data_IF_405647329083
#
_entry.id   IF_405647329083
#
_cell.length_a   1.000
_cell.length_b   1.000
_cell.length_c   1.000
_cell.angle_alpha   90.00
_cell.angle_beta   90.00
_cell.angle_gamma   90.00
#
_symmetry.space_group_name_H-M   'P 1'
#
loop_
_entity.id
_entity.type
_entity.pdbx_description
1 polymer ?
#
# COMPACT_ATOMS: atom_id res chain seq x y z
N UNK A 1 5.81 -15.92 34.46
CA UNK A 1 5.42 -15.34 32.81
C UNK A 1 4.57 -13.88 32.63
N UNK A 2 3.40 -13.79 33.69
CA UNK A 2 2.49 -13.08 33.65
C UNK A 2 3.09 -11.43 34.42
N UNK A 3 3.39 -12.21 35.20
CA UNK A 3 4.40 -10.32 36.02
C UNK A 3 5.16 -9.97 34.89
N UNK A 4 5.67 -9.83 34.50
CA UNK A 4 6.94 -9.98 33.20
C UNK A 4 6.28 -9.35 32.34
N UNK A 5 4.98 -9.60 31.28
CA UNK A 5 4.52 -8.81 30.35
C UNK A 5 3.94 -7.72 31.16
N UNK A 6 3.12 -7.64 32.83
CA UNK A 6 2.74 -6.93 33.11
C UNK A 6 3.79 -5.25 33.37
N UNK A 7 4.73 -5.81 33.88
CA UNK A 7 6.07 -4.60 34.00
C UNK A 7 6.11 -4.13 32.98
N UNK A 8 6.27 -4.96 31.60
CA UNK A 8 6.92 -4.60 30.17
C UNK A 8 5.41 -3.94 29.79
N UNK A 9 4.42 -4.12 29.89
CA UNK A 9 3.44 -3.49 29.30
C UNK A 9 3.18 -1.89 30.01
N UNK A 10 3.17 -1.95 31.14
CA UNK A 10 3.84 -0.57 32.16
C UNK A 10 4.64 0.28 31.94
N UNK A 11 5.94 -0.22 31.41
CA UNK A 11 7.15 0.12 30.59
C UNK A 11 6.85 0.83 29.40
N UNK A 12 6.34 0.14 28.80
CA UNK A 12 6.09 0.62 27.21
C UNK A 12 4.70 1.98 27.83
N UNK A 13 3.93 1.93 28.10
CA UNK A 13 2.88 2.59 28.51
C UNK A 13 3.55 3.99 29.26
N UNK A 14 4.18 4.22 29.87
CA UNK A 14 5.14 4.99 30.79
C UNK A 14 6.19 5.77 29.66
N UNK A 15 6.57 4.64 28.86
CA UNK A 15 7.99 5.72 28.14
C UNK A 15 6.98 5.81 26.81
N UNK A 16 5.89 5.45 25.97
CA UNK A 16 5.12 6.15 25.21
C UNK A 16 4.49 7.69 25.80
N UNK A 17 4.11 7.56 26.97
CA UNK A 17 3.55 9.28 27.42
C UNK A 17 4.81 9.93 28.14
N UNK A 18 6.37 9.91 27.93
CA UNK A 18 7.64 10.30 27.91
C UNK A 18 7.76 10.90 26.73
N UNK A 19 7.38 10.12 25.90
CA UNK A 19 8.20 10.19 24.20
C UNK A 19 7.31 11.19 23.75
N UNK A 20 5.55 11.26 24.28
CA UNK A 20 4.29 12.11 23.56
C UNK A 20 4.71 13.68 25.03
N UNK A 21 5.43 13.53 25.81
CA UNK A 21 5.46 14.76 26.64
C UNK A 21 6.72 15.41 26.21
N UNK A 22 7.56 14.86 25.45
CA UNK A 22 8.90 15.12 25.04
C UNK A 22 8.80 16.13 23.53
N UNK A 23 7.86 15.29 22.79
CA UNK A 23 7.97 16.02 21.78
C UNK A 23 6.80 17.14 21.40
N UNK A 24 5.86 17.54 22.61
CA UNK A 24 5.26 19.12 23.10
C UNK A 24 6.02 20.09 23.70
N UNK A 25 7.49 19.67 23.78
CA UNK A 25 8.22 20.69 24.39
C UNK A 25 9.39 21.15 23.32
N UNK A 26 9.25 20.36 21.96
CA UNK A 26 10.04 20.70 20.72
C UNK A 26 9.52 21.51 19.78
N UNK A 27 8.40 21.91 19.60
CA UNK A 27 7.38 22.35 18.81
C UNK A 27 7.65 24.03 18.53
N UNK A 28 8.94 24.88 18.86
CA UNK A 28 9.15 26.06 18.81
C UNK A 28 9.48 26.70 17.22
N UNK A 29 10.26 25.44 16.42
CA UNK A 29 11.11 26.07 15.58
C UNK A 29 10.59 25.13 14.51
N UNK A 30 9.64 24.63 13.78
CA UNK A 30 9.65 23.81 12.86
C UNK A 30 8.45 24.54 11.74
N UNK A 31 9.23 25.48 11.03
CA UNK A 31 8.08 26.02 10.03
C UNK A 31 8.98 25.80 8.45
N UNK A 32 7.92 24.67 7.76
CA UNK A 32 8.03 24.20 7.01
C UNK A 32 8.25 25.19 5.85
N UNK A 33 8.86 26.09 5.64
CA UNK A 33 8.67 26.72 4.24
C UNK A 33 8.30 25.89 3.35
N UNK A 34 6.91 26.52 2.46
CA UNK A 34 6.56 25.46 1.16
C UNK A 34 7.48 26.56 0.50
N UNK A 35 8.36 25.92 -0.01
CA UNK A 35 9.18 25.87 -1.60
C UNK A 35 8.89 24.20 -1.96
N UNK A 36 8.03 24.15 -2.50
CA UNK A 36 7.94 23.84 -3.86
C UNK A 36 9.28 23.45 -4.46
N UNK A 37 10.04 22.38 -4.38
CA UNK A 37 10.87 22.18 -5.76
C UNK A 37 11.03 21.82 -6.97
N UNK A 38 10.23 23.41 -7.47
CA UNK A 38 9.62 23.34 -8.81
C UNK A 38 10.37 24.40 -9.35
N UNK A 39 10.88 24.04 -11.01
CA UNK A 39 11.74 24.88 -11.64
C UNK A 39 11.09 24.90 -13.01
N UNK A 40 10.56 26.01 -13.27
CA UNK A 40 10.25 26.52 -14.44
C UNK A 40 11.12 26.43 -15.74
N UNK A 41 11.18 26.16 -16.78
CA UNK A 41 11.80 25.30 -17.89
C UNK A 41 12.14 26.79 -18.70
N UNK A 42 10.74 27.11 -19.08
CA UNK A 42 9.94 28.96 -20.01
C UNK A 42 9.67 30.06 -18.93
N UNK A 43 9.74 30.68 -19.61
CA UNK A 43 8.94 32.11 -18.92
C UNK A 43 8.31 32.52 -18.69
N UNK A 44 7.08 31.59 -19.88
CA UNK A 44 5.59 31.43 -19.70
C UNK A 44 5.25 30.48 -18.58
N UNK A 45 5.96 29.69 -18.33
CA UNK A 45 5.41 28.60 -17.27
C UNK A 45 4.62 27.39 -17.63
N UNK A 46 4.43 27.28 -19.17
CA UNK A 46 4.34 26.20 -19.65
C UNK A 46 4.87 24.80 -19.11
N UNK A 47 6.34 24.92 -19.38
CA UNK A 47 7.34 23.93 -18.68
C UNK A 47 7.41 23.98 -17.32
N UNK A 48 8.08 22.43 -16.98
CA UNK A 48 8.67 22.85 -15.81
C UNK A 48 9.02 21.26 -15.64
N UNK A 49 10.11 21.02 -14.24
CA UNK A 49 10.61 20.34 -13.57
C UNK A 49 10.19 20.52 -12.13
N UNK A 50 9.89 19.43 -11.60
CA UNK A 50 9.52 19.15 -9.83
C UNK A 50 10.28 18.26 -9.53
N UNK A 51 11.08 18.06 -8.01
CA UNK A 51 11.07 17.40 -7.31
C UNK A 51 10.61 17.42 -6.01
N UNK A 52 10.56 16.00 -5.47
CA UNK A 52 9.77 15.62 -4.36
C UNK A 52 10.89 15.01 -3.49
N UNK A 53 11.07 15.52 -2.12
CA UNK A 53 11.47 13.68 -1.37
C UNK A 53 10.50 13.43 -0.24
N UNK A 54 10.30 11.94 -0.35
CA UNK A 54 9.46 11.64 0.51
C UNK A 54 10.45 11.03 1.50
N UNK A 55 10.00 11.19 3.15
CA UNK A 55 10.69 9.98 4.09
C UNK A 55 9.50 9.45 4.89
N UNK A 56 9.25 8.16 5.43
CA UNK A 56 8.24 7.65 6.13
C UNK A 56 8.81 6.45 7.01
N UNK A 57 9.24 7.06 8.04
CA UNK A 57 10.31 6.41 9.42
C UNK A 57 8.75 5.68 10.22
N UNK A 58 9.12 4.39 10.69
CA UNK A 58 8.20 3.77 11.52
C UNK A 58 9.11 3.30 12.90
N UNK A 59 8.11 3.56 14.00
CA UNK A 59 8.57 2.74 15.20
C UNK A 59 7.34 1.76 15.32
N UNK A 60 7.40 0.57 15.33
CA UNK A 60 6.46 -0.37 15.71
C UNK A 60 6.82 -1.88 16.56
N UNK A 61 5.77 -1.73 17.63
CA UNK A 61 5.51 -2.67 18.10
C UNK A 61 4.68 -3.95 17.25
N UNK A 62 4.62 -5.14 17.53
CA UNK A 62 4.47 -6.15 17.03
C UNK A 62 4.14 -7.40 17.83
N UNK A 63 3.06 -8.08 18.00
CA UNK A 63 2.90 -9.02 18.48
C UNK A 63 2.96 -10.01 17.35
N UNK A 64 3.86 -11.33 17.28
CA UNK A 64 4.41 -12.12 16.30
C UNK A 64 3.38 -13.75 15.73
N UNK A 65 3.00 -13.99 15.04
CA UNK A 65 2.47 -15.41 14.72
C UNK A 65 3.50 -16.10 15.33
N UNK A 66 2.59 -17.23 15.65
CA UNK A 66 3.21 -18.67 16.30
C UNK A 66 4.21 -19.24 15.60
N UNK A 67 5.82 -19.96 16.41
CA UNK A 67 6.82 -20.29 16.43
C UNK A 67 7.60 -19.07 15.23
N UNK A 68 7.03 -17.91 15.30
CA UNK A 68 8.02 -16.82 14.74
C UNK A 68 9.31 -17.10 15.25
N UNK A 69 10.81 -16.75 14.13
CA UNK A 69 12.08 -16.33 14.79
C UNK A 69 13.00 -15.18 14.66
N UNK A 70 13.50 -14.62 14.90
CA UNK A 70 14.58 -13.30 14.34
C UNK A 70 15.80 -14.00 14.84
N UNK A 71 16.65 -13.82 13.75
CA UNK A 71 18.26 -14.30 13.62
C UNK A 71 18.13 -15.55 14.11
N UNK A 72 17.36 -16.49 14.18
CA UNK A 72 17.07 -18.24 14.65
C UNK A 72 16.22 -17.85 15.94
N UNK A 73 16.11 -16.77 16.65
CA UNK A 73 16.01 -16.86 18.30
C UNK A 73 14.46 -16.78 18.00
N UNK A 74 13.68 -17.84 18.65
CA UNK A 74 12.16 -17.74 18.88
C UNK A 74 11.46 -16.36 19.49
N UNK A 75 10.71 -15.83 18.98
CA UNK A 75 9.78 -14.28 19.48
C UNK A 75 8.63 -14.13 18.91
N UNK A 76 8.19 -14.22 20.23
CA UNK A 76 6.55 -13.62 20.35
C UNK A 76 6.23 -12.29 20.11
N UNK A 77 7.06 -11.93 20.25
CA UNK A 77 7.04 -9.98 19.59
C UNK A 77 8.19 -9.44 19.43
N UNK A 78 7.89 -8.24 18.85
CA UNK A 78 9.59 -7.66 17.71
C UNK A 78 9.06 -6.06 18.87
N UNK A 79 9.70 -5.01 18.46
CA UNK A 79 10.02 -4.12 19.04
C UNK A 79 11.13 -3.59 17.46
N UNK A 80 10.69 -2.91 16.47
CA UNK A 80 11.47 -2.69 15.04
C UNK A 80 11.23 -1.04 14.45
N UNK A 81 12.89 -0.26 14.52
CA UNK A 81 12.55 0.83 13.85
C UNK A 81 13.02 0.76 12.19
N UNK A 82 12.22 1.19 11.58
CA UNK A 82 12.50 0.74 9.67
C UNK A 82 12.63 2.21 8.69
N UNK A 83 13.02 1.95 8.10
CA UNK A 83 12.07 2.71 6.64
C UNK A 83 11.38 2.39 5.64
N UNK A 84 9.95 2.43 6.18
CA UNK A 84 9.09 2.04 5.30
C UNK A 84 8.99 2.72 3.80
N UNK A 85 9.54 3.66 3.63
CA UNK A 85 9.38 4.94 2.33
C UNK A 85 10.47 5.34 2.56
N UNK A 86 11.34 5.43 1.48
CA UNK A 86 12.32 6.91 1.07
C UNK A 86 12.32 7.07 0.07
N UNK A 87 11.99 8.12 -0.72
CA UNK A 87 11.64 8.32 -2.17
C UNK A 87 11.96 9.74 -2.62
N UNK A 88 13.03 9.49 -4.08
CA UNK A 88 13.07 10.86 -4.11
C UNK A 88 12.32 11.29 -6.15
N UNK A 89 11.36 11.78 -6.22
CA UNK A 89 10.38 11.91 -7.06
C UNK A 89 10.84 12.69 -7.64
N UNK A 90 10.84 12.74 -9.33
CA UNK A 90 11.48 13.92 -10.32
C UNK A 90 10.53 13.57 -11.05
N UNK A 91 9.92 14.60 -11.43
CA UNK A 91 8.77 14.49 -12.78
C UNK A 91 8.61 16.41 -13.18
N UNK A 92 8.16 16.26 -14.96
CA UNK A 92 7.38 17.95 -14.76
C UNK A 92 7.01 17.06 -16.72
N UNK A 93 6.28 18.74 -17.26
CA UNK A 93 5.82 18.75 -18.53
C UNK A 93 7.38 19.55 -19.05
N UNK A 94 7.82 18.63 -19.61
CA UNK A 94 9.54 18.99 -20.32
C UNK A 94 9.13 19.36 -21.43
N UNK A 95 8.26 19.61 -22.44
CA UNK A 95 7.81 19.93 -23.46
C UNK A 95 6.12 20.69 -23.02
N UNK A 96 5.22 21.03 -24.35
CA UNK A 96 4.22 21.36 -24.65
C UNK A 96 3.09 20.02 -24.13
N UNK A 97 3.61 18.90 -24.81
CA UNK A 97 2.50 17.66 -24.68
C UNK A 97 3.60 16.36 -23.98
N UNK A 98 4.76 16.89 -23.68
CA UNK A 98 5.74 15.82 -22.92
C UNK A 98 5.90 16.07 -21.76
N UNK A 99 5.39 14.82 -21.13
CA UNK A 99 5.31 14.63 -19.43
C UNK A 99 6.63 13.10 -19.33
N UNK A 100 7.38 13.67 -18.40
CA UNK A 100 7.95 12.66 -17.45
C UNK A 100 8.09 12.49 -16.35
N UNK A 101 8.42 11.00 -15.92
CA UNK A 101 8.28 10.93 -14.31
C UNK A 101 9.15 10.03 -13.94
N UNK A 102 10.39 9.93 -13.10
CA UNK A 102 10.68 9.30 -12.28
C UNK A 102 10.76 9.11 -10.98
N UNK A 103 10.61 7.88 -10.59
CA UNK A 103 10.83 7.65 -8.61
C UNK A 103 11.93 6.89 -8.64
N UNK A 104 12.49 6.89 -7.34
CA UNK A 104 13.86 5.69 -6.94
C UNK A 104 13.63 6.49 -5.42
N UNK A 105 14.26 5.47 -4.81
CA UNK A 105 14.23 5.17 -3.78
C UNK A 105 14.51 3.41 -2.65
N UNK A 106 13.84 3.44 -1.75
CA UNK A 106 13.59 2.36 -0.82
C UNK A 106 12.77 1.65 0.08
N UNK A 107 12.11 0.47 -0.12
CA UNK A 107 10.65 0.26 0.92
C UNK A 107 11.42 -0.53 1.58
N UNK A 108 10.40 -0.77 2.88
CA UNK A 108 10.74 -1.99 3.69
C UNK A 108 12.10 -2.19 4.45
N UNK A 109 12.50 -1.26 4.84
CA UNK A 109 14.12 -1.56 5.22
C UNK A 109 13.96 -1.50 6.76
N UNK A 110 14.19 -2.65 7.21
CA UNK A 110 14.71 -2.41 8.75
C UNK A 110 16.31 -3.64 8.99
N UNK A 111 16.28 -3.73 10.44
CA UNK A 111 17.51 -4.40 10.65
C UNK A 111 17.49 -5.87 10.35
N UNK A 112 16.35 -6.77 9.94
CA UNK A 112 15.80 -8.12 9.47
C UNK A 112 16.32 -8.15 8.07
N UNK A 113 15.90 -6.95 7.30
CA UNK A 113 16.12 -7.45 5.74
C UNK A 113 17.41 -6.82 5.73
N UNK A 114 18.10 -6.17 6.05
CA UNK A 114 19.39 -5.79 5.84
C UNK A 114 20.05 -6.83 5.72
N UNK A 115 20.33 -8.43 6.41
CA UNK A 115 20.95 -9.55 6.83
C UNK A 115 20.58 -10.40 5.43
N UNK A 116 19.98 -9.90 4.27
CA UNK A 116 20.11 -10.73 3.48
C UNK A 116 21.33 -10.70 2.18
N UNK A 117 22.41 -10.60 3.18
CA UNK A 117 23.46 -10.91 2.25
C UNK A 117 24.13 -9.32 2.10
N UNK A 118 23.39 -8.25 1.81
CA UNK A 118 23.73 -7.22 1.51
C UNK A 118 23.26 -6.36 2.63
N UNK A 119 24.00 -5.43 3.54
CA UNK A 119 24.33 -4.58 4.78
C UNK A 119 24.35 -3.07 4.22
N UNK A 120 23.63 -2.65 2.92
CA UNK A 120 23.50 -1.38 2.33
C UNK A 120 22.17 -1.49 1.88
N UNK A 121 21.43 -0.18 2.31
CA UNK A 121 20.16 0.13 1.34
C UNK A 121 20.11 -0.32 -0.19
N UNK A 122 19.86 -0.73 -0.34
CA UNK A 122 19.81 -1.00 -1.97
C UNK A 122 18.27 -0.47 -2.60
N UNK A 123 19.05 1.23 -2.91
CA UNK A 123 17.45 1.94 -3.87
C UNK A 123 17.64 1.67 -4.92
N UNK A 124 16.07 1.29 -5.75
CA UNK A 124 15.67 0.71 -6.99
C UNK A 124 14.83 2.50 -7.83
N UNK A 125 14.75 1.82 -9.09
CA UNK A 125 13.63 2.55 -9.73
C UNK A 125 12.76 2.34 -9.81
N UNK A 126 11.13 3.38 -9.14
CA UNK A 126 10.48 2.55 -8.38
C UNK A 126 9.47 2.56 -10.11
N UNK A 127 9.69 4.08 -10.57
CA UNK A 127 9.13 4.40 -11.79
C UNK A 127 10.22 5.43 -12.81
N UNK A 128 9.98 4.64 -13.91
CA UNK A 128 10.34 5.83 -14.69
C UNK A 128 9.75 5.31 -16.68
N UNK A 129 9.11 6.37 -16.71
CA UNK A 129 7.97 6.72 -17.82
C UNK A 129 8.31 8.46 -18.12
N UNK A 130 7.50 7.92 -19.46
CA UNK A 130 7.18 9.01 -20.49
C UNK A 130 5.60 9.16 -20.84
N UNK A 131 4.93 10.22 -20.94
CA UNK A 131 3.63 10.54 -21.45
C UNK A 131 3.38 11.49 -22.55
N UNK A 132 2.61 10.98 -23.51
CA UNK A 132 2.74 12.33 -24.28
C UNK A 132 0.76 12.89 -24.69
N UNK A 133 0.88 13.98 -24.36
CA UNK A 133 -0.30 14.44 -24.19
C UNK A 133 -0.92 14.90 -26.04
N UNK A 134 -2.54 13.61 -25.97
CA UNK A 134 -2.39 13.32 -27.91
C UNK A 134 -3.84 14.62 -28.49
N UNK A 135 -4.15 14.75 -27.20
CA UNK A 135 -5.44 15.93 -26.81
C UNK A 135 -4.89 17.00 -26.44
N UNK A 136 -5.65 18.94 -26.88
CA UNK A 136 -5.41 20.24 -26.38
C UNK A 136 -5.73 19.97 -24.34
N UNK A 137 -6.90 18.71 -24.25
CA UNK A 137 -7.08 18.62 -22.79
C UNK A 137 -6.42 17.25 -22.07
N UNK A 138 -7.39 17.29 -21.25
CA UNK A 138 -6.83 15.54 -20.64
C UNK A 138 -7.64 14.63 -21.21
N UNK A 139 -8.50 14.82 -22.39
CA UNK A 139 -8.77 13.51 -23.01
C UNK A 139 -8.55 12.75 -23.13
N UNK A 140 -7.21 12.38 -23.64
CA UNK A 140 -6.29 11.54 -24.07
C UNK A 140 -4.90 11.70 -23.94
N UNK A 141 -4.58 10.76 -22.98
CA UNK A 141 -2.66 10.82 -22.98
C UNK A 141 -2.71 9.44 -23.10
N UNK A 142 -1.12 9.04 -23.79
CA UNK A 142 -0.77 8.04 -23.97
C UNK A 142 0.51 7.94 -23.00
N UNK A 143 1.00 6.57 -22.52
CA UNK A 143 2.32 6.86 -22.16
C UNK A 143 2.81 5.56 -21.90
N UNK A 144 3.96 5.17 -21.63
CA UNK A 144 4.72 3.66 -21.44
C UNK A 144 6.13 3.89 -20.13
N UNK A 145 6.57 2.88 -20.00
CA UNK A 145 7.89 3.01 -19.06
C UNK A 145 7.36 1.78 -17.81
N UNK A 146 8.05 1.95 -17.00
CA UNK A 146 8.30 1.04 -16.02
C UNK A 146 7.15 2.09 -14.76
N UNK A 147 5.93 1.33 -14.39
CA UNK A 147 5.14 2.23 -13.75
C UNK A 147 4.21 1.09 -13.12
N UNK A 148 3.33 1.51 -11.93
CA UNK A 148 2.11 0.65 -11.23
C UNK A 148 1.20 1.39 -11.88
N UNK A 149 1.03 1.77 -12.78
CA UNK A 149 -0.48 2.20 -13.50
C UNK A 149 -0.96 0.31 -13.74
N UNK A 150 -1.53 0.11 -12.60
CA UNK A 150 -2.43 -1.05 -12.39
C UNK A 150 -3.96 -0.54 -12.69
N UNK A 151 -4.82 -0.81 -13.60
CA UNK A 151 -6.36 -0.69 -13.90
C UNK A 151 -7.37 -1.18 -12.38
N UNK A 152 -6.68 -1.71 -11.30
CA UNK A 152 -7.90 -2.78 -10.25
C UNK A 152 -8.67 -1.00 -9.46
N UNK A 153 -7.92 -0.88 -9.29
CA UNK A 153 -8.51 0.15 -8.14
C UNK A 153 -7.60 1.44 -7.33
N UNK A 154 -8.14 2.50 -6.64
CA UNK A 154 -7.57 3.73 -6.62
C UNK A 154 -6.38 3.55 -6.23
N UNK A 155 -6.33 2.30 -5.16
CA UNK A 155 -4.85 1.91 -4.20
C UNK A 155 -4.37 1.20 -4.96
N UNK A 156 -4.45 0.60 -6.02
CA UNK A 156 -3.45 -0.10 -6.73
C UNK A 156 -2.17 1.16 -7.70
N UNK A 157 -3.01 2.24 -7.34
CA UNK A 157 -1.58 3.10 -7.93
C UNK A 157 -1.66 4.39 -6.94
N UNK A 158 -1.74 4.40 -5.73
CA UNK A 158 -1.05 5.13 -4.99
C UNK A 158 -0.32 6.42 -4.63
N UNK A 159 -0.53 7.47 -4.62
CA UNK A 159 -0.12 8.41 -4.32
C UNK A 159 0.26 8.48 -3.27
N UNK A 160 1.46 7.75 -2.29
CA UNK A 160 1.59 7.27 -1.06
C UNK A 160 2.17 8.57 0.38
N UNK A 161 2.68 9.69 -0.17
CA UNK A 161 2.34 10.75 0.79
C UNK A 161 0.98 11.49 1.13
N UNK A 162 0.27 11.03 0.61
CA UNK A 162 -1.13 11.64 0.24
C UNK A 162 -2.57 10.35 1.28
N UNK A 163 -2.23 9.49 1.29
CA UNK A 163 -2.58 8.60 2.21
C UNK A 163 -3.28 8.85 3.65
N UNK A 164 -4.69 8.14 3.77
CA UNK A 164 -4.80 8.89 5.26
C UNK A 164 -4.79 7.40 6.17
N UNK A 165 -4.70 6.55 6.02
CA UNK A 165 -4.21 5.56 6.76
C UNK A 165 -2.75 4.77 6.84
N UNK A 166 -1.91 4.52 7.86
CA UNK A 166 -1.00 3.78 7.65
C UNK A 166 -0.53 3.49 6.84
N UNK A 167 -0.72 2.83 6.19
CA UNK A 167 -0.58 2.38 4.66
C UNK A 167 -1.86 2.18 3.63
N UNK A 168 -1.55 1.64 2.39
CA UNK A 168 -2.52 1.40 1.48
C UNK A 168 -3.01 0.10 1.44
N UNK A 169 -4.07 -0.63 1.42
CA UNK A 169 -4.75 -1.41 1.03
C UNK A 169 -3.69 -2.58 0.09
N UNK A 170 -2.97 -3.33 0.52
CA UNK A 170 -1.74 -3.64 -0.01
C UNK A 170 -2.19 -4.95 -1.04
N UNK A 171 -3.18 -5.52 -0.71
CA UNK A 171 -3.77 -6.79 -1.57
C UNK A 171 -4.26 -6.78 -2.79
N UNK A 172 -4.22 -4.76 -3.26
CA UNK A 172 -5.21 -4.09 -4.89
C UNK A 172 -3.95 -3.95 -5.21
N UNK A 173 -2.66 -4.40 -4.58
CA UNK A 173 -1.24 -4.59 -5.88
C UNK A 173 -1.04 -5.83 -5.97
N UNK A 174 -1.56 -6.75 -6.77
CA UNK A 174 -1.47 -7.94 -7.28
C UNK A 174 -0.17 -9.05 -6.70
N UNK A 175 0.83 -8.14 -7.29
CA UNK A 175 2.61 -8.98 -7.16
C UNK A 175 3.61 -8.23 -6.47
N UNK A 176 2.73 -6.69 -5.48
CA UNK A 176 3.62 -6.51 -4.64
C UNK A 176 4.38 -7.34 -4.23
N UNK A 177 5.76 -6.89 -3.84
CA UNK A 177 7.13 -7.99 -2.85
C UNK A 177 6.59 -9.35 -3.24
N UNK A 178 6.16 -9.66 -4.27
CA UNK A 178 6.63 -11.12 -5.09
C UNK A 178 7.99 -10.83 -6.69
N UNK A 179 8.13 -9.71 -7.14
CA UNK A 179 8.70 -9.33 -7.64
C UNK A 179 10.05 -8.32 -7.29
N UNK A 180 11.10 -8.32 -7.71
CA UNK A 180 11.79 -7.34 -7.63
C UNK A 180 11.91 -5.68 -7.64
N UNK A 181 10.51 -5.55 -8.50
CA UNK A 181 10.60 -4.19 -9.01
C UNK A 181 8.84 -3.50 -8.00
N UNK A 182 8.51 -3.75 -6.87
CA UNK A 182 7.78 -3.83 -5.88
C UNK A 182 6.42 -3.55 -7.02
N UNK A 183 5.46 -4.13 -7.17
CA UNK A 183 4.06 -4.24 -7.94
C UNK A 183 4.66 -3.51 -9.79
N UNK A 184 5.81 -2.92 -10.12
CA UNK A 184 5.45 -2.50 -10.89
C UNK A 184 5.92 -3.70 -12.34
N UNK A 185 5.60 -2.55 -13.43
CA UNK A 185 5.58 -3.46 -14.86
C UNK A 185 5.83 -2.49 -15.87
N UNK A 186 6.67 -3.25 -17.05
CA UNK A 186 6.83 -2.37 -17.99
C UNK A 186 5.30 -2.60 -18.73
N UNK A 187 5.03 -1.08 -18.51
CA UNK A 187 3.66 -0.64 -19.26
C UNK A 187 3.48 0.23 -20.54
N UNK A 188 2.34 -0.16 -21.41
CA UNK A 188 2.19 0.98 -22.22
C UNK A 188 0.78 1.01 -21.90
N UNK A 189 0.40 2.37 -21.95
CA UNK A 189 -1.26 2.80 -21.05
C UNK A 189 -1.89 4.42 -22.24
N UNK A 190 -2.58 4.25 -22.05
CA UNK A 190 -3.99 5.06 -22.22
C UNK A 190 -4.82 5.61 -21.73
N UNK A 191 -4.84 6.85 -20.80
CA UNK A 191 -5.73 7.72 -19.92
C UNK A 191 -6.23 9.32 -19.99
N UNK A 192 -6.95 9.06 -20.02
CA UNK A 192 -7.82 10.34 -19.56
C UNK A 192 -8.83 10.43 -19.31
N UNK A 193 -9.71 12.06 -19.17
CA UNK A 193 -10.57 12.36 -18.92
C UNK A 193 -11.94 13.09 -20.39
N UNK A 194 -13.14 12.68 -20.11
CA UNK A 194 -13.78 13.01 -20.83
C UNK A 194 -15.11 13.56 -20.09
N UNK A 195 -15.30 14.40 -20.27
CA UNK A 195 -16.54 15.15 -18.81
C UNK A 195 -16.34 14.84 -17.80
N UNK A 196 -17.26 13.91 -16.67
CA UNK A 196 -17.35 13.31 -15.65
C UNK A 196 -16.14 11.62 -15.40
N UNK A 197 -16.31 11.15 -16.62
CA UNK A 197 -15.61 9.95 -16.80
C UNK A 197 -13.98 9.94 -16.73
N UNK A 198 -13.21 9.28 -15.75
CA UNK A 198 -11.58 9.44 -15.88
C UNK A 198 -11.50 7.76 -16.56
N UNK A 199 -10.64 7.37 -17.33
CA UNK A 199 -10.40 6.62 -17.29
C UNK A 199 -9.06 5.49 -17.42
N UNK A 200 -8.65 4.39 -17.66
CA UNK A 200 -7.20 3.90 -17.84
C UNK A 200 -7.74 2.36 -18.64
N UNK A 201 -6.49 2.71 -19.51
CA UNK A 201 -6.36 0.85 -20.13
C UNK A 201 -5.02 0.64 -20.17
N UNK A 202 -4.79 -0.09 -19.77
CA UNK A 202 -3.11 -0.78 -19.59
C UNK A 202 -2.62 -2.00 -20.05
N UNK A 203 -1.55 -1.66 -21.14
CA UNK A 203 -1.37 -3.26 -21.45
C UNK A 203 0.79 -3.35 -20.73
N UNK A 204 0.50 -4.45 -19.99
CA UNK A 204 1.62 -4.74 -19.32
C UNK A 204 2.49 -5.64 -19.81
N UNK A 205 3.59 -5.85 -19.79
CA UNK A 205 4.47 -7.41 -19.62
C UNK A 205 5.07 -7.52 -18.47
N UNK A 206 4.40 -8.53 -17.42
CA UNK A 206 4.63 -8.56 -16.46
C UNK A 206 5.92 -9.57 -16.00
N UNK A 207 6.87 -8.75 -15.16
CA UNK A 207 7.89 -9.52 -15.03
C UNK A 207 7.78 -10.99 -13.99
N UNK A 208 8.61 -11.67 -14.19
CA UNK A 208 8.59 -13.16 -13.36
C UNK A 208 8.52 -13.26 -11.72
N UNK A 209 7.17 -13.99 -11.54
CA UNK A 209 6.95 -13.60 -10.19
C UNK A 209 8.15 -14.91 -9.40
N UNK A 210 9.11 -14.37 -8.17
CA UNK A 210 9.74 -15.27 -7.61
C UNK A 210 9.63 -15.57 -6.11
N UNK A 211 10.35 -16.45 -5.44
CA UNK A 211 10.25 -16.47 -4.25
C UNK A 211 11.79 -15.47 -3.86
N UNK A 212 11.52 -14.06 -3.28
CA UNK A 212 12.95 -13.97 -2.26
C UNK A 212 13.84 -13.64 -3.55
N UNK A 213 14.12 -13.48 -4.68
CA UNK A 213 14.95 -13.54 -5.68
C UNK A 213 15.43 -14.80 -6.02
N UNK A 214 14.74 -15.94 -5.98
CA UNK A 214 15.27 -16.90 -5.76
C UNK A 214 14.12 -17.82 -6.93
N UNK A 215 13.77 -19.27 -6.93
CA UNK A 215 13.01 -20.05 -7.49
C UNK A 215 11.97 -19.39 -7.61
N UNK A 216 10.98 -19.86 -8.78
CA UNK A 216 9.43 -19.81 -8.75
C UNK A 216 8.98 -20.46 -7.74
N UNK A 217 7.90 -20.51 -7.05
CA UNK A 217 7.18 -21.26 -5.92
C UNK A 217 6.96 -22.78 -6.59
N UNK A 218 7.15 -23.88 -6.16
CA UNK A 218 7.20 -25.37 -6.43
C UNK A 218 5.72 -25.55 -7.00
N UNK A 219 5.75 -26.04 -8.21
CA UNK A 219 3.89 -26.81 -8.59
C UNK A 219 3.05 -27.37 -7.36
N UNK A 220 2.17 -27.10 -7.18
CA UNK A 220 1.18 -28.19 -6.37
C UNK A 220 -0.32 -28.18 -6.56
N UNK A 221 -1.04 -28.64 -5.86
CA UNK A 221 -2.23 -29.15 -6.31
C UNK A 221 -3.12 -27.40 -5.78
N UNK A 222 -2.40 -26.38 -5.44
CA UNK A 222 -2.84 -24.84 -4.86
C UNK A 222 -2.14 -24.40 -5.77
N UNK A 223 -3.15 -23.54 -6.80
CA UNK A 223 -2.05 -22.39 -7.93
C UNK A 223 -1.11 -21.87 -7.06
N UNK A 224 -0.15 -21.27 -8.31
CA UNK A 224 0.98 -20.68 -7.81
C UNK A 224 1.11 -19.68 -8.90
N UNK A 225 1.95 -18.47 -9.30
CA UNK A 225 2.22 -18.18 -10.30
C UNK A 225 2.95 -18.85 -11.12
N UNK A 226 2.90 -18.83 -12.69
CA UNK A 226 3.12 -19.63 -13.37
C UNK A 226 4.46 -19.02 -13.76
N UNK A 227 6.14 -19.49 -14.28
CA UNK A 227 7.24 -19.38 -14.50
C UNK A 227 7.53 -19.60 -15.70
N UNK A 228 6.57 -20.07 -16.59
CA UNK A 228 6.40 -20.34 -17.97
C UNK A 228 5.99 -19.51 -18.83
N UNK A 229 4.80 -18.86 -18.59
CA UNK A 229 3.42 -18.49 -19.38
C UNK A 229 3.72 -16.87 -18.83
N UNK A 230 4.41 -16.22 -19.90
CA UNK A 230 4.63 -14.62 -20.00
C UNK A 230 3.16 -13.70 -20.86
N UNK A 231 2.07 -14.41 -20.47
CA UNK A 231 1.64 -13.65 -21.69
C UNK A 231 0.78 -12.17 -21.05
N UNK A 232 0.70 -11.28 -21.94
CA UNK A 232 0.13 -10.06 -21.46
C UNK A 232 -0.59 -9.66 -20.21
N UNK A 233 -0.57 -8.56 -19.81
CA UNK A 233 -1.45 -8.09 -18.63
C UNK A 233 -2.20 -7.43 -18.99
N UNK A 234 -4.03 -7.30 -18.99
CA UNK A 234 -4.42 -6.63 -19.34
C UNK A 234 -5.05 -5.53 -18.40
N UNK A 235 -5.58 -4.08 -18.20
CA UNK A 235 -5.92 -3.36 -17.07
C UNK A 235 -6.64 -2.39 -17.44
N UNK A 236 -7.72 -2.17 -16.83
CA UNK A 236 -8.92 -1.43 -16.76
C UNK A 236 -9.57 -0.96 -15.54
N UNK A 237 -9.57 0.62 -15.74
CA UNK A 237 -10.11 1.62 -14.82
C UNK A 237 -10.80 2.65 -15.21
N UNK A 238 -12.19 2.36 -14.91
CA UNK A 238 -13.11 3.56 -15.12
C UNK A 238 -13.65 4.17 -13.74
N UNK A 239 -13.41 5.82 -13.59
CA UNK A 239 -14.28 6.48 -12.32
C UNK A 239 -15.23 7.38 -13.13
N UNK A 240 -16.28 7.20 -11.97
CA UNK A 240 -17.52 8.71 -12.68
C UNK A 240 -17.49 9.74 -11.38
N UNK A 241 -17.04 10.89 -11.87
CA UNK A 241 -16.60 11.49 -11.02
C UNK A 241 -18.09 12.63 -10.25
N UNK A 242 -18.43 12.97 -9.52
CA UNK A 242 -19.83 13.27 -9.23
C UNK A 242 -19.37 14.63 -9.44
N UNK A 243 -18.65 15.41 -8.36
CA UNK A 243 -18.63 16.46 -8.28
C UNK A 243 -17.08 17.12 -8.26
N UNK A 244 -16.09 17.60 -8.02
CA UNK A 244 -14.56 17.95 -8.24
C UNK A 244 -14.15 17.16 -9.22
N UNK A 245 -13.62 17.41 -10.22
CA UNK A 245 -12.55 16.22 -11.02
C UNK A 245 -11.01 16.74 -10.20
N UNK A 246 -10.79 15.17 -10.17
CA UNK A 246 -9.38 15.18 -9.42
C UNK A 246 -8.23 15.52 -10.92
N UNK A 247 -7.70 15.67 -10.23
CA UNK A 247 -5.87 16.04 -10.67
C UNK A 247 -5.71 14.80 -11.67
N UNK A 248 -5.16 15.12 -12.82
CA UNK A 248 -4.79 14.69 -13.84
C UNK A 248 -3.21 14.58 -14.36
N UNK A 249 -3.03 15.30 -13.64
CA UNK A 249 -1.06 15.34 -13.97
C UNK A 249 -0.41 14.43 -13.96
N UNK A 250 -0.17 13.27 -12.99
CA UNK A 250 0.46 11.92 -12.64
C UNK A 250 -0.04 11.12 -12.77
N UNK A 251 0.11 9.71 -13.26
CA UNK A 251 -0.80 8.98 -12.72
C UNK A 251 -1.32 8.52 -12.12
N UNK A 252 -0.79 9.09 -10.75
CA UNK A 252 -1.54 8.29 -9.20
C UNK A 252 -2.26 8.95 -8.59
N UNK A 253 -3.09 8.27 -8.33
CA UNK A 253 -4.69 8.59 -7.29
C UNK A 253 -4.06 9.32 -5.86
N UNK A 254 -4.57 10.45 -5.64
CA UNK A 254 -4.17 10.92 -4.33
C UNK A 254 -5.33 10.21 -3.33
N UNK A 255 -4.59 9.81 -2.36
CA UNK A 255 -5.19 9.11 -1.11
C UNK A 255 -6.13 9.97 -0.28
N UNK A 256 -6.09 11.12 0.30
CA UNK A 256 -6.92 12.41 0.65
C UNK A 256 -6.58 13.64 -0.03
N UNK A 257 -7.05 14.42 -0.42
CA UNK A 257 -7.66 15.73 -0.60
C UNK A 257 -6.74 16.85 0.96
N UNK A 258 -7.42 16.18 2.00
CA UNK A 258 -7.76 16.83 3.54
C UNK A 258 -8.70 18.03 3.47
N UNK A 259 -9.93 17.75 2.63
CA UNK A 259 -10.88 18.77 2.61
C UNK A 259 -10.93 19.81 1.43
N UNK A 260 -9.83 19.84 0.85
CA UNK A 260 -9.59 20.80 -0.18
C UNK A 260 -10.43 20.73 -1.58
N UNK A 261 -10.77 19.55 -1.65
CA UNK A 261 -11.49 19.49 -2.42
C UNK A 261 -12.44 18.13 -2.30
N UNK A 262 -13.72 18.65 -3.37
CA UNK A 262 -15.13 17.92 -2.92
C UNK A 262 -15.00 16.86 -4.01
N UNK A 263 -15.01 15.90 -3.41
CA UNK A 263 -15.16 14.88 -4.79
C UNK A 263 -16.06 13.47 -3.99
N UNK A 264 -16.20 13.25 -4.82
CA UNK A 264 -17.31 11.70 -4.94
C UNK A 264 -16.80 11.26 -6.24
N UNK A 265 -16.69 9.81 -6.37
CA UNK A 265 -16.37 8.97 -7.35
C UNK A 265 -16.97 7.65 -7.19
N UNK A 266 -17.22 6.98 -8.01
CA UNK A 266 -17.83 5.57 -8.00
C UNK A 266 -16.59 5.12 -9.79
N UNK A 267 -16.05 3.89 -9.32
CA UNK A 267 -15.43 3.35 -10.31
C UNK A 267 -15.46 1.76 -10.07
N UNK A 268 -15.23 1.27 -11.23
CA UNK A 268 -15.06 -0.42 -11.62
C UNK A 268 -13.22 -0.45 -12.04
N UNK A 269 -13.24 -1.10 -11.67
CA UNK A 269 -11.46 -1.83 -12.19
C UNK A 269 -11.34 -2.98 -12.60
N UNK A 270 -10.30 -3.74 -13.57
CA UNK A 270 -9.73 -5.16 -13.87
C UNK A 270 -9.02 -5.35 -14.17
N UNK A 271 -8.40 -6.28 -13.82
CA UNK A 271 -6.98 -6.75 -13.83
C UNK A 271 -7.05 -8.48 -14.55
N UNK A 272 -6.69 -7.88 -16.03
CA UNK A 272 -6.54 -9.77 -16.53
C UNK A 272 -5.38 -10.34 -17.02
N UNK A 273 -4.65 -11.67 -17.10
CA UNK A 273 -4.08 -12.01 -17.65
C UNK A 273 -3.91 -13.70 -17.80
N UNK A 274 -3.85 -14.05 -19.18
CA UNK A 274 -3.77 -15.59 -19.69
C UNK A 274 -2.80 -16.01 -18.99
N UNK A 275 -3.10 -17.51 -18.68
CA UNK A 275 -2.26 -18.54 -18.10
C UNK A 275 -1.17 -18.23 -16.83
N UNK A 276 -1.42 -16.89 -15.93
CA UNK A 276 -0.91 -16.37 -15.19
C UNK A 276 -0.46 -17.21 -13.59
N UNK A 277 -1.17 -18.33 -14.00
CA UNK A 277 -1.22 -19.17 -13.16
C UNK A 277 -1.04 -20.85 -13.37
N UNK A 278 -0.76 -21.73 -12.27
CA UNK A 278 -0.45 -22.89 -12.47
C UNK A 278 -0.71 -23.84 -11.45
N UNK A 279 -1.33 -24.80 -11.82
CA UNK A 279 -1.14 -25.95 -10.89
C UNK A 279 -0.58 -27.31 -11.11
N UNK A 280 -0.83 -28.38 -10.24
CA UNK A 280 -0.69 -30.23 -10.77
C UNK A 280 -2.08 -30.30 -10.67
N UNK A 281 -2.62 -31.55 -11.47
CA UNK A 281 -3.71 -31.91 -11.52
C UNK A 281 -3.06 -33.50 -11.58
N UNK A 282 -4.04 -34.17 -10.69
CA UNK A 282 -4.07 -35.78 -10.32
C UNK A 282 -2.40 -36.16 -10.19
N UNK A 283 -1.30 -35.48 -9.52
CA UNK A 283 0.13 -35.40 -9.23
C UNK A 283 0.64 -35.07 -9.96
N UNK A 284 0.34 -35.30 -11.87
CA UNK A 284 1.49 -35.65 -12.56
C UNK A 284 1.07 -34.18 -13.58
N UNK A 285 0.04 -33.83 -14.49
CA UNK A 285 -0.05 -32.85 -15.54
C UNK A 285 -0.17 -31.69 -14.49
N UNK A 286 0.24 -30.73 -15.26
CA UNK A 286 0.06 -28.87 -15.20
C UNK A 286 -1.06 -28.50 -15.61
N UNK A 287 -1.63 -27.79 -14.96
CA UNK A 287 -3.14 -26.96 -15.85
C UNK A 287 -2.62 -25.54 -15.72
N UNK A 288 -2.77 -24.55 -16.53
CA UNK A 288 -3.04 -23.25 -16.67
C UNK A 288 -4.19 -22.93 -16.29
N UNK A 289 -3.83 -21.26 -15.58
CA UNK A 289 -5.36 -20.66 -14.92
C UNK A 289 -5.04 -19.36 -15.22
N UNK A 290 -6.03 -18.60 -15.57
CA UNK A 290 -5.96 -17.06 -15.91
C UNK A 290 -5.83 -16.30 -14.13
N UNK A 291 -5.31 -15.47 -14.14
CA UNK A 291 -5.31 -14.10 -13.32
C UNK A 291 -6.91 -13.01 -13.66
N UNK A 292 -7.90 -13.00 -12.84
CA UNK A 292 -8.58 -12.41 -13.03
C UNK A 292 -9.13 -11.84 -11.83
N UNK A 293 -8.98 -10.20 -11.95
CA UNK A 293 -8.89 -9.30 -10.41
C UNK A 293 -10.34 -8.54 -10.79
N UNK A 294 -11.39 -8.09 -10.71
CA UNK A 294 -12.41 -7.36 -9.93
C UNK A 294 -12.40 -6.41 -9.26
N UNK A 295 -12.80 -5.23 -9.04
CA UNK A 295 -13.28 -4.11 -7.81
C UNK A 295 -14.01 -3.32 -8.63
N UNK A 296 -15.35 -2.87 -7.23
CA UNK A 296 -16.03 -1.65 -7.83
C UNK A 296 -15.78 -1.13 -6.15
N UNK A 297 -16.06 0.38 -6.57
CA UNK A 297 -15.14 1.23 -5.29
C UNK A 297 -16.19 2.48 -5.27
N UNK A 298 -15.82 2.86 -4.15
CA UNK A 298 -16.55 4.67 -4.04
C UNK A 298 -15.54 5.30 -3.33
N UNK A 299 -15.18 6.31 -3.30
CA UNK A 299 -14.33 7.43 -2.83
C UNK A 299 -14.88 8.89 -2.36
N UNK A 300 -15.13 9.03 -1.19
CA UNK A 300 -15.33 10.45 -0.45
C UNK A 300 -14.59 11.06 -0.14
N UNK A 301 -14.62 12.66 -0.04
CA UNK A 301 -13.60 13.44 0.29
C UNK A 301 -14.01 14.60 0.44
N UNK A 302 -15.03 14.93 1.39
CA UNK A 302 -16.22 16.40 1.48
C UNK A 302 -15.67 17.24 2.68
N UNK A 303 -15.21 18.53 2.20
CA UNK A 303 -15.01 19.71 2.96
C UNK A 303 -17.02 19.89 3.50
N UNK A 304 -16.93 20.06 4.87
CA UNK A 304 -18.43 20.26 5.64
C UNK A 304 -18.24 21.46 5.76
N UNK A 305 -17.30 22.26 6.41
CA UNK A 305 -17.41 23.80 6.66
C UNK A 305 -15.77 24.15 6.25
N UNK A 306 -16.12 25.33 4.85
CA UNK A 306 -14.80 26.31 4.54
C UNK A 306 -13.95 26.74 5.50
N UNK A 307 -14.52 27.79 6.31
CA UNK A 307 -14.39 28.42 7.47
C UNK A 307 -13.14 27.53 8.34
N UNK A 308 -13.99 26.89 9.01
CA UNK A 308 -13.12 25.70 9.98
C UNK A 308 -12.63 24.83 9.14
N UNK A 309 -12.15 24.69 7.75
CA UNK A 309 -11.80 23.69 7.35
C UNK A 309 -11.60 22.38 7.38
N UNK A 310 -12.98 21.63 8.34
CA UNK A 310 -12.87 20.55 8.66
C UNK A 310 -13.50 19.33 7.25
N UNK A 311 -13.50 18.10 7.21
CA UNK A 311 -14.06 17.31 5.82
C UNK A 311 -13.93 16.28 6.66
N UNK A 312 -14.95 15.18 6.13
CA UNK A 312 -14.73 13.66 5.89
C UNK A 312 -14.11 13.01 4.83
N UNK A 313 -13.57 12.08 4.89
CA UNK A 313 -13.07 11.24 3.88
C UNK A 313 -13.82 9.73 4.35
N UNK A 314 -14.00 9.31 3.38
CA UNK A 314 -14.14 7.54 3.30
C UNK A 314 -14.07 6.77 1.71
N UNK A 315 -13.83 5.56 2.27
CA UNK A 315 -13.59 4.57 1.07
C UNK A 315 -14.61 3.62 1.40
N UNK A 316 -15.11 2.83 0.29
CA UNK A 316 -15.67 1.18 0.13
C UNK A 316 -15.31 0.80 -0.91
N UNK A 317 -14.94 -0.66 -1.02
CA UNK A 317 -14.08 -1.36 -2.32
C UNK A 317 -14.72 -3.13 -2.47
N UNK A 318 -15.34 -3.37 -3.27
CA UNK A 318 -15.62 -4.54 -3.26
C UNK A 318 -14.85 -5.53 -4.08
N UNK A 319 -14.08 -6.75 -4.18
CA UNK A 319 -13.31 -7.13 -4.41
C UNK A 319 -13.39 -8.67 -5.07
N UNK A 320 -13.43 -8.86 -5.85
CA UNK A 320 -13.73 -10.45 -6.65
C UNK A 320 -11.50 -10.93 -6.99
N UNK A 321 -11.44 -11.69 -6.50
CA UNK A 321 -9.79 -11.86 -6.70
C UNK A 321 -9.64 -13.83 -7.07
N UNK A 322 -9.21 -13.55 -8.43
CA UNK A 322 -8.64 -14.93 -8.63
C UNK A 322 -8.10 -15.43 -9.34
N UNK A 323 -7.07 -15.62 -8.46
CA UNK A 323 -5.65 -16.25 -8.55
C UNK A 323 -5.49 -17.79 -9.06
N UNK A 324 -6.63 -18.35 -9.73
CA UNK A 324 -6.86 -20.08 -9.45
C UNK A 324 -7.24 -20.50 -8.25
N UNK A 325 -7.17 -21.83 -8.68
CA UNK A 325 -7.76 -22.77 -7.18
C UNK A 325 -7.15 -22.66 -6.01
N UNK A 326 -7.69 -22.38 -4.94
CA UNK A 326 -7.24 -22.45 -3.79
C UNK A 326 -5.80 -21.21 -3.49
N UNK A 327 -5.73 -20.43 -4.48
CA UNK A 327 -4.27 -19.73 -3.82
C UNK A 327 -4.51 -18.49 -2.53
N UNK A 328 -3.34 -18.87 -1.74
CA UNK A 328 -3.59 -18.01 -0.58
C UNK A 328 -2.27 -17.38 -0.21
N UNK A 329 -1.83 -16.42 -0.16
CA UNK A 329 -0.09 -15.58 0.40
C UNK A 329 -0.71 -14.55 1.24
N UNK A 330 0.32 -15.08 1.98
CA UNK A 330 0.81 -14.50 3.26
C UNK A 330 1.73 -13.47 3.48
N UNK A 331 1.38 -11.83 3.66
CA UNK A 331 1.99 -10.48 3.37
C UNK A 331 2.12 -10.22 4.96
N UNK A 332 3.24 -9.61 5.38
CA UNK A 332 3.33 -8.75 6.47
C UNK A 332 4.30 -7.80 5.81
N UNK A 333 3.64 -6.53 5.74
CA UNK A 333 4.40 -5.37 5.69
C UNK A 333 5.66 -4.97 6.65
N UNK A 334 6.73 -4.62 5.92
CA UNK A 334 8.18 -4.34 6.57
C UNK A 334 7.92 -5.58 7.56
N UNK A 335 8.10 -7.18 7.44
CA UNK A 335 7.60 -7.82 8.15
C UNK A 335 9.32 -7.75 9.36
N UNK A 336 8.92 -7.90 10.69
CA UNK A 336 10.49 -7.79 11.68
C UNK A 336 11.18 -8.67 11.98
N UNK A 337 10.91 -10.11 11.37
CA UNK A 337 11.00 -11.93 11.36
C UNK A 337 11.63 -12.17 9.99
N UNK A 338 12.50 -13.40 9.88
CA UNK A 338 13.21 -13.96 9.38
C UNK A 338 12.88 -15.55 9.32
N UNK A 339 12.10 -16.45 10.12
CA UNK A 339 11.91 -17.56 10.30
C UNK A 339 10.90 -17.68 11.14
N UNK A 340 10.68 -19.32 10.62
CA UNK A 340 9.38 -19.73 11.84
C UNK A 340 10.04 -21.54 12.02
N UNK A 341 9.58 -21.83 13.02
CA UNK A 341 9.71 -23.20 13.43
C UNK A 341 8.23 -23.87 13.91
N UNK A 342 7.27 -23.45 13.34
CA UNK A 342 5.71 -23.50 13.29
C UNK A 342 5.54 -24.81 12.32
N UNK A 343 4.96 -25.69 12.84
CA UNK A 343 4.32 -27.26 12.30
C UNK A 343 2.81 -26.80 11.94
N UNK A 344 2.30 -25.93 12.58
CA UNK A 344 0.53 -26.24 12.34
C UNK A 344 0.35 -25.15 11.61
N UNK A 345 1.02 -24.55 10.50
CA UNK A 345 0.34 -22.91 9.85
C UNK A 345 0.03 -23.73 8.47
N UNK A 346 -1.19 -22.97 8.33
CA UNK A 346 -1.65 -22.96 6.78
C UNK A 346 -0.29 -22.63 5.43
N UNK A 347 -0.25 -23.84 4.74
CA UNK A 347 0.83 -23.64 3.86
C UNK A 347 0.26 -22.48 2.63
N UNK A 348 1.03 -21.52 2.66
CA UNK A 348 0.66 -20.50 1.59
C UNK A 348 1.30 -19.50 0.83
N UNK A 349 1.85 -19.55 -0.23
CA UNK A 349 2.86 -18.32 -0.64
C UNK A 349 3.19 -17.12 0.49
N UNK A 350 4.37 -16.88 0.27
CA UNK A 350 5.17 -15.95 1.50
C UNK A 350 5.03 -16.61 2.87
N UNK A 351 5.79 -15.39 3.92
CA UNK A 351 6.24 -16.19 4.64
C UNK A 351 4.94 -16.01 6.11
N UNK A 352 4.81 -17.32 6.99
CA UNK A 352 3.23 -17.36 7.52
C UNK A 352 3.63 -16.39 9.02
N UNK A 353 5.12 -16.17 9.25
CA UNK A 353 5.85 -15.79 10.73
C UNK A 353 5.18 -13.86 10.63
N UNK A 354 6.21 -13.71 11.55
CA UNK A 354 6.26 -11.99 12.12
C UNK A 354 4.70 -11.20 11.85
N UNK A 355 4.64 -10.53 11.07
CA UNK A 355 3.13 -9.86 11.35
C UNK A 355 2.20 -9.87 10.10
N UNK A 356 2.74 -11.22 9.96
CA UNK A 356 1.80 -11.24 8.29
C UNK A 356 0.95 -12.65 8.63
N UNK A 357 -0.13 -12.20 7.59
CA UNK A 357 -1.88 -12.47 7.54
C UNK A 357 -2.11 -12.43 6.02
N UNK A 358 -3.30 -13.76 5.96
CA UNK A 358 -3.60 -13.84 5.04
C UNK A 358 -4.28 -12.77 3.68
N UNK A 359 -3.43 -12.27 2.97
CA UNK A 359 -3.76 -11.25 2.83
C UNK A 359 -4.14 -10.96 1.48
N UNK A 360 -3.80 -11.90 0.39
CA UNK A 360 -3.98 -13.00 -1.07
C UNK A 360 -4.33 -13.50 -1.42
N UNK A 361 -5.64 -13.87 -2.06
CA UNK A 361 -5.89 -15.12 -2.41
C UNK A 361 -7.15 -15.40 -3.12
N UNK A 362 -7.71 -15.98 -3.98
CA UNK A 362 -8.90 -16.66 -4.47
C UNK A 362 -9.83 -16.67 -3.98
N UNK A 363 -10.88 -15.29 -3.84
CA UNK A 363 -12.26 -15.03 -3.45
C UNK A 363 -12.64 -13.69 -3.10
N UNK A 364 -13.30 -13.12 -2.65
CA UNK A 364 -13.95 -12.10 -2.30
C UNK A 364 -12.93 -11.95 -0.87
N UNK A 365 -13.27 -9.88 -1.24
CA UNK A 365 -12.50 -9.12 0.09
C UNK A 365 -13.41 -7.74 -0.23
N UNK A 366 -13.70 -7.33 1.08
CA UNK A 366 -14.10 -5.87 1.17
C UNK A 366 -13.30 -5.02 1.95
N UNK A 367 -13.38 -3.78 1.62
CA UNK A 367 -12.21 -2.75 2.24
C UNK A 367 -12.74 -2.09 2.44
N UNK A 368 -13.12 -1.01 3.51
CA UNK A 368 -13.63 -0.02 3.97
C UNK A 368 -12.39 1.01 4.69
N UNK A 369 -12.67 2.25 4.69
CA UNK A 369 -11.46 3.53 5.44
C UNK A 369 -12.57 4.98 5.69
N UNK A 370 -12.90 5.22 6.99
CA UNK A 370 -13.52 6.25 7.00
C UNK A 370 -12.35 6.91 7.75
N UNK A 371 -12.44 8.60 7.67
CA UNK A 371 -12.11 9.36 8.59
C UNK A 371 -12.34 10.98 8.53
N UNK A 372 -12.26 11.30 9.53
CA UNK A 372 -12.31 13.03 10.11
C UNK A 372 -11.48 13.90 10.40
N UNK A 373 -11.59 14.45 9.07
CA UNK A 373 -10.27 15.85 9.72
C UNK A 373 -11.06 17.25 10.66
N UNK A 374 -10.25 16.98 11.79
CA UNK A 374 -10.71 18.38 12.76
C UNK A 374 -10.86 19.77 11.95
N UNK A 375 -11.03 20.75 12.92
CA UNK A 375 -10.60 22.00 12.32
C UNK A 375 -9.74 22.61 11.94
N UNK A 376 -8.93 23.49 11.39
CA UNK A 376 -7.74 23.69 11.46
C UNK A 376 -7.40 24.68 12.77
N UNK A 377 -5.59 24.22 13.08
CA UNK A 377 -5.26 24.65 14.11
C UNK A 377 -5.75 24.06 15.42
N UNK A 378 -6.52 22.73 15.40
CA UNK A 378 -7.39 22.37 16.43
C UNK A 378 -6.16 22.46 17.72
N UNK A 379 -5.15 22.50 17.78
CA UNK A 379 -4.11 21.76 18.68
C UNK A 379 -3.71 23.59 19.07
N UNK A 380 -3.72 23.91 18.33
CA UNK A 380 -2.89 25.34 18.51
C UNK A 380 -2.28 26.26 17.11
N UNK A 381 -2.17 27.47 16.72
CA UNK A 381 -1.33 28.32 16.01
C UNK A 381 -0.28 27.31 15.86
N UNK A 382 0.46 27.05 14.87
CA UNK A 382 1.54 26.00 13.93
C UNK A 382 1.93 24.31 14.79
N UNK A 383 0.70 24.17 15.56
CA UNK A 383 0.65 22.52 15.95
C UNK A 383 -0.31 21.77 15.07
N UNK A 384 -0.87 22.46 14.07
CA UNK A 384 -1.68 22.15 13.12
C UNK A 384 -3.17 21.25 13.61
N UNK A 385 -3.19 19.80 12.92
CA UNK A 385 -4.94 19.44 12.91
C UNK A 385 -4.40 17.64 13.48
N UNK A 386 -5.39 17.38 14.00
CA UNK A 386 -5.84 15.96 14.33
C UNK A 386 -6.84 15.27 13.15
N UNK A 387 -6.29 13.71 12.20
CA UNK A 387 -7.18 13.03 11.62
C UNK A 387 -7.40 12.27 12.03
N UNK A 388 -8.38 11.53 13.24
CA UNK A 388 -8.67 10.06 13.36
C UNK A 388 -8.88 9.51 12.09
N UNK A 389 -8.94 8.26 12.40
CA UNK A 389 -9.68 7.36 11.11
C UNK A 389 -9.31 5.86 11.26
N UNK A 390 -10.29 5.03 10.75
CA UNK A 390 -10.73 3.42 11.07
C UNK A 390 -10.54 3.08 9.16
N UNK A 391 -10.22 1.63 9.68
CA UNK A 391 -10.26 1.07 8.42
C UNK A 391 -10.54 -0.85 8.76
N UNK A 392 -11.18 -1.34 7.46
CA UNK A 392 -11.28 -3.01 7.93
C UNK A 392 -11.26 -3.45 6.36
N UNK A 393 -10.41 -4.57 6.86
CA UNK A 393 -10.23 -5.51 6.03
C UNK A 393 -10.85 -6.81 5.94
N UNK A 394 -11.47 -7.16 4.84
CA UNK A 394 -12.43 -8.79 5.32
C UNK A 394 -12.79 -9.50 4.15
N UNK A 395 -11.41 -10.62 4.17
CA UNK A 395 -11.29 -11.45 2.87
C UNK A 395 -11.97 -12.77 3.37
N UNK A 396 -12.70 -13.18 2.68
CA UNK A 396 -13.16 -14.77 2.65
C UNK A 396 -12.55 -15.56 1.59
N UNK A 397 -11.08 -16.01 1.73
CA UNK A 397 -10.79 -16.99 0.86
C UNK A 397 -10.93 -18.38 0.66
N UNK A 398 -10.86 -18.60 -0.49
CA UNK A 398 -11.48 -20.31 -0.44
C UNK A 398 -10.41 -21.31 0.19
N UNK A 399 -9.21 -20.93 0.23
CA UNK A 399 -8.15 -22.04 1.28
C UNK A 399 -8.54 -21.40 2.67
N UNK A 400 -9.07 -20.80 3.24
CA UNK A 400 -9.52 -20.54 4.65
C UNK A 400 -10.80 -21.16 4.76
N UNK A 401 -11.25 -22.55 4.53
CA UNK A 401 -12.30 -23.07 4.34
C UNK A 401 -13.29 -22.23 5.38
N UNK A 402 -13.99 -20.83 4.41
CA UNK A 402 -15.20 -20.60 5.31
C UNK A 402 -14.57 -19.24 6.28
N UNK A 403 -13.43 -19.69 6.78
CA UNK A 403 -12.92 -18.82 7.80
C UNK A 403 -12.44 -17.45 7.56
N UNK A 404 -12.80 -16.37 8.30
CA UNK A 404 -12.51 -15.08 7.20
C UNK A 404 -11.53 -14.47 8.06
N UNK A 405 -11.06 -13.98 7.54
CA UNK A 405 -9.76 -13.11 7.11
C UNK A 405 -9.92 -11.79 7.35
N UNK A 406 -10.13 -10.88 8.99
CA UNK A 406 -10.46 -9.90 9.08
C UNK A 406 -9.67 -8.98 9.96
N UNK A 407 -9.14 -7.79 9.53
CA UNK A 407 -8.00 -6.86 9.58
C UNK A 407 -8.91 -5.38 10.25
N UNK A 408 -8.71 -4.90 11.41
CA UNK A 408 -8.82 -4.00 11.49
C UNK A 408 -7.72 -2.94 11.96
N UNK A 409 -7.88 -1.84 11.63
CA UNK A 409 -6.97 -0.61 11.93
C UNK A 409 -7.91 0.77 12.69
N UNK A 410 -7.32 1.04 13.28
CA UNK A 410 -7.87 2.29 13.93
C UNK A 410 -6.31 3.75 14.52
N UNK A 411 -6.73 4.05 14.03
CA UNK A 411 -5.62 5.35 14.29
C UNK A 411 -5.90 7.20 14.25
N UNK A 412 -5.13 7.88 14.15
CA UNK A 412 -4.87 9.18 14.46
C UNK A 412 -3.45 9.71 13.32
N UNK A 413 -4.20 10.78 12.53
CA UNK A 413 -2.73 11.45 11.80
C UNK A 413 -2.80 13.17 13.02
N UNK A 414 -1.84 13.41 12.88
CA UNK A 414 -1.27 14.22 14.00
C UNK A 414 -0.58 15.29 12.30
N UNK A 415 -1.54 16.24 11.97
CA UNK A 415 -1.34 16.75 10.36
C UNK A 415 -0.43 17.97 10.64
N UNK A 416 0.80 18.00 11.01
CA UNK A 416 1.51 19.61 11.53
C UNK A 416 1.63 20.33 10.22
N UNK A 417 2.04 19.52 8.80
CA UNK A 417 1.76 20.64 7.60
C UNK A 417 1.20 19.95 6.87
N UNK A 418 -0.15 19.61 6.95
CA UNK A 418 -0.75 18.63 5.77
C UNK A 418 -0.56 16.90 5.59
N UNK A 419 0.51 16.70 4.41
CA UNK A 419 0.40 15.84 3.97
C UNK A 419 2.28 15.68 3.88
N UNK A 420 2.77 17.04 4.19
CA UNK A 420 4.32 17.49 3.97
C UNK A 420 4.72 16.95 5.22
N UNK A 421 4.47 17.05 6.34
CA UNK A 421 4.73 16.72 7.76
C UNK A 421 3.71 15.96 8.54
N UNK A 422 3.57 14.89 8.90
CA UNK A 422 2.73 14.31 10.16
C UNK A 422 3.61 13.38 10.57
N UNK A 423 2.61 12.98 11.99
CA UNK A 423 3.02 12.02 13.43
C UNK A 423 1.63 11.50 12.60
N UNK A 424 1.88 9.88 12.40
CA UNK A 424 0.34 8.70 12.93
C UNK A 424 0.88 7.86 13.90
N UNK A 425 -0.42 7.37 14.47
CA UNK A 425 -0.40 6.48 15.50
C UNK A 425 -1.29 5.32 14.53
N UNK A 426 -1.14 4.38 14.74
CA UNK A 426 -2.16 3.49 14.19
C UNK A 426 -1.97 1.91 15.08
N UNK A 427 -3.21 1.26 15.11
CA UNK A 427 -3.43 0.33 15.85
C UNK A 427 -4.00 -1.01 15.16
N UNK A 428 -3.49 -1.65 14.81
CA UNK A 428 -3.62 -2.82 13.97
C UNK A 428 -4.16 -3.94 14.83
N UNK A 429 -5.27 -4.54 14.40
CA UNK A 429 -5.78 -6.33 14.80
C UNK A 429 -5.93 -7.02 14.05
N UNK A 430 -5.25 -8.47 13.86
CA UNK A 430 -5.19 -9.05 12.90
C UNK A 430 -5.67 -10.24 13.17
N UNK A 431 -6.28 -11.43 12.53
CA UNK A 431 -6.22 -12.82 12.68
C UNK A 431 -4.68 -13.73 12.52
N UNK A 432 -5.20 -14.65 13.22
CA UNK A 432 -3.89 -15.86 13.09
C UNK A 432 -4.54 -16.93 12.52
N UNK A 433 -4.43 -17.62 11.67
CA UNK A 433 -4.79 -19.28 11.42
C UNK A 433 -3.85 -20.06 11.44
N UNK A 434 -4.35 -21.46 12.09
CA UNK A 434 -3.74 -22.94 12.45
C UNK A 434 -4.57 -23.78 11.39
N UNK A 435 -3.65 -24.87 11.06
CA UNK A 435 -3.89 -26.04 10.54
C UNK A 435 -3.66 -27.07 11.94
N UNK A 436 -5.44 -28.08 11.84
CA UNK A 436 -5.43 -29.06 12.91
C UNK A 436 -6.42 -30.14 12.10
N UNK A 437 -5.41 -31.47 12.04
CA UNK A 437 -6.14 -32.23 11.34
C UNK A 437 -7.53 -32.22 9.86
N UNK A 438 -5.80 -31.44 9.02
CA UNK A 438 -5.96 -30.42 7.61
C UNK A 438 -7.78 -29.80 7.60
N UNK A 439 -8.26 -29.54 8.82
CA UNK A 439 -8.95 -28.54 9.13
C UNK A 439 -8.40 -27.21 9.26
N UNK A 440 -8.83 -25.88 9.31
CA UNK A 440 -8.41 -24.10 9.01
C UNK A 440 -9.35 -23.96 10.34
N UNK A 441 -8.46 -23.85 11.12
CA UNK A 441 -8.85 -23.04 12.71
C UNK A 441 -9.02 -21.42 12.68
N UNK A 442 -8.88 -20.20 13.62
CA UNK A 442 -8.91 -19.08 13.36
C UNK A 442 -8.54 -19.15 15.02
N UNK A 443 -7.18 -19.01 14.70
CA UNK A 443 -6.61 -18.49 16.41
C UNK A 443 -6.60 -17.74 16.75
N UNK A 444 -6.05 -16.87 17.93
CA UNK A 444 -6.46 -15.82 18.38
C UNK A 444 -5.60 -14.58 17.80
N UNK A 445 -6.41 -13.85 18.12
CA UNK A 445 -5.54 -12.29 17.16
C UNK A 445 -4.55 -11.57 17.78
N UNK A 446 -3.94 -11.04 16.85
CA UNK A 446 -1.82 -10.62 16.91
C UNK A 446 -2.48 -9.26 16.71
N UNK A 447 -2.27 -8.07 17.75
CA UNK A 447 -1.77 -6.43 17.99
C UNK A 447 -0.33 -6.52 17.34
N UNK A 448 -0.69 -5.16 16.45
CA UNK A 448 0.63 -3.69 16.23
C UNK A 448 0.60 -2.62 16.34
N UNK A 449 1.34 -1.81 16.90
CA UNK A 449 1.40 -0.51 17.17
C UNK A 449 1.91 0.05 16.50
N UNK A 450 2.25 1.29 15.32
CA UNK A 450 3.01 1.52 14.71
C UNK A 450 3.00 3.39 14.82
N UNK A 451 4.14 3.70 15.04
CA UNK A 451 4.40 4.86 14.97
C UNK A 451 4.46 5.58 13.91
N UNK A 452 4.51 6.71 12.82
CA UNK A 452 5.00 6.82 11.31
C UNK A 452 5.34 8.73 11.79
N UNK A 453 6.58 8.89 11.50
CA UNK A 453 6.94 10.05 11.00
C UNK A 453 7.24 10.41 9.44
N UNK A 454 6.12 10.83 8.85
CA UNK A 454 6.50 11.48 7.64
C UNK A 454 7.13 12.92 6.66
N UNK A 455 7.68 13.04 6.53
CA UNK A 455 8.47 14.38 5.96
C UNK A 455 8.46 14.42 4.44
N UNK A 456 7.85 15.35 3.94
CA UNK A 456 7.68 15.75 2.57
C UNK A 456 8.01 17.21 2.05
N UNK A 457 9.16 17.06 0.84
CA UNK A 457 9.27 18.34 0.40
C UNK A 457 8.80 18.71 -0.92
#
# INVERSE_FOLDING_TARGET
MQEKVYIMRSVIIKSFSLVFLGILTFSNQLMAQKNDLKFWLDENKGTYFQVIFLNQTWLRFNESNSGTKVNGVPESSTFDIGLRRTRIQMFGQIAPKAFMYFQFGENNFNAVYSNNGNRKIAPFFHDALCEYKLSNGNQLKIGGGLTIANGLSRFSQPSIGTIMTMDVPVFAQATVEKIDQFARKLSLYARGQVSKLDYRFVVSDPFPVSTLGGSAEPISDNSSFSAQKRNKQFQTYLSWQFFEKEGHTTPYMTGTYLGKKKVLNVAAGMIFQKDAMWRTVNSADTLFENLNLFCVESFLDLPLNKEKKNAIMAYAGYFITDYGKNYLRYNGLMNPADGSNAQNVITGAGPAYGNSYPMFGTGKVIYSQFGYLFRNNLLGEDLGTLQPYASVTVGNYERLQGNISDVYNVGVNWLLNGHNAKISFDFQSRPSFLLENNDVIKGGRKSCFIVQFQASI
#
